data_IF_837705319445
#
_entry.id   IF_837705319445
#
_cell.length_a   1.000
_cell.length_b   1.000
_cell.length_c   1.000
_cell.angle_alpha   90.00
_cell.angle_beta   90.00
_cell.angle_gamma   90.00
#
_symmetry.space_group_name_H-M   'P 1'
#
loop_
_entity.id
_entity.type
_entity.pdbx_description
1 polymer ?
#
# COMPACT_ATOMS: atom_id res chain seq x y z
N UNK A 1 -1.20 37.21 -18.72
CA UNK A 1 -1.73 38.60 -19.26
C UNK A 1 -1.25 40.06 -18.02
N UNK A 2 -0.10 40.39 -18.69
CA UNK A 2 0.37 41.62 -17.81
C UNK A 2 1.26 42.06 -18.47
N UNK A 3 1.60 43.04 -19.10
CA UNK A 3 2.06 44.06 -20.24
C UNK A 3 2.24 45.21 -19.89
N UNK A 4 0.87 45.61 -18.56
CA UNK A 4 1.61 47.18 -18.65
C UNK A 4 2.24 47.60 -17.71
N UNK A 5 3.31 47.14 -17.22
CA UNK A 5 3.94 47.62 -16.05
C UNK A 5 5.67 48.15 -16.47
N UNK A 6 5.91 47.47 -17.68
CA UNK A 6 6.86 47.64 -18.63
C UNK A 6 7.32 48.93 -19.38
N UNK A 7 6.05 49.62 -19.88
CA UNK A 7 5.56 50.85 -20.54
C UNK A 7 5.74 52.04 -19.76
N UNK A 8 5.39 51.91 -18.46
CA UNK A 8 5.45 52.99 -17.55
C UNK A 8 7.17 53.21 -17.07
N UNK A 9 7.98 52.74 -16.93
CA UNK A 9 9.26 52.80 -16.33
C UNK A 9 9.74 53.61 -16.95
N UNK A 10 9.99 53.31 -18.70
CA UNK A 10 10.76 54.15 -19.77
C UNK A 10 10.09 55.80 -19.78
N UNK A 11 8.80 55.84 -19.70
CA UNK A 11 8.37 57.38 -20.07
C UNK A 11 8.65 58.35 -18.62
N UNK A 12 8.90 57.65 -17.51
CA UNK A 12 9.31 58.30 -16.00
C UNK A 12 10.76 58.87 -16.37
N UNK A 13 11.73 58.13 -17.62
CA UNK A 13 13.17 57.98 -17.06
C UNK A 13 13.00 59.08 -18.51
N UNK A 14 12.46 59.45 -19.48
CA UNK A 14 12.67 60.25 -20.51
C UNK A 14 12.20 61.61 -19.95
N UNK A 15 11.00 61.96 -19.00
CA UNK A 15 10.49 62.99 -18.94
C UNK A 15 11.53 63.49 -17.51
N UNK A 16 12.04 62.72 -17.04
CA UNK A 16 13.81 63.37 -15.61
C UNK A 16 15.05 63.56 -16.82
N UNK A 17 14.84 63.40 -17.71
CA UNK A 17 16.20 63.19 -18.44
C UNK A 17 16.05 65.13 -19.35
N UNK A 18 14.95 65.12 -19.30
CA UNK A 18 14.38 66.49 -20.55
C UNK A 18 14.51 67.65 -18.90
N UNK A 19 13.98 67.10 -18.05
CA UNK A 19 14.22 68.58 -17.21
C UNK A 19 15.50 68.93 -15.99
N UNK A 20 16.69 68.09 -16.16
CA UNK A 20 17.78 68.46 -16.13
C UNK A 20 18.33 69.27 -16.67
N UNK A 21 18.29 69.31 -18.55
CA UNK A 21 18.21 70.02 -19.30
C UNK A 21 17.75 71.21 -19.21
N UNK A 22 16.84 71.48 -18.68
CA UNK A 22 16.19 73.16 -18.74
C UNK A 22 16.93 74.01 -17.17
N UNK A 23 17.54 73.15 -16.31
CA UNK A 23 17.90 73.86 -14.96
C UNK A 23 19.04 74.68 -14.92
N UNK A 24 20.42 74.06 -16.51
CA UNK A 24 21.45 74.23 -16.25
C UNK A 24 21.84 75.69 -17.15
N UNK A 25 20.86 76.93 -17.20
CA UNK A 25 20.53 78.09 -17.74
C UNK A 25 20.52 79.29 -16.88
N UNK A 26 21.11 79.22 -15.53
CA UNK A 26 21.06 80.60 -14.71
C UNK A 26 22.60 80.51 -14.14
N UNK A 27 23.23 82.05 -14.22
CA UNK A 27 24.11 82.66 -14.03
C UNK A 27 25.32 82.39 -13.63
N UNK A 28 25.81 82.99 -14.78
CA UNK A 28 27.05 83.39 -14.49
C UNK A 28 27.85 84.74 -13.85
N UNK A 29 27.99 84.22 -12.66
CA UNK A 29 29.07 85.12 -12.67
C UNK A 29 29.90 84.98 -11.33
N UNK A 30 30.82 83.75 -11.63
CA UNK A 30 31.96 83.67 -10.49
C UNK A 30 33.27 83.33 -10.67
N UNK A 31 34.49 84.14 -10.94
CA UNK A 31 35.40 83.96 -11.62
C UNK A 31 36.65 83.22 -10.75
N UNK A 32 36.74 81.69 -10.37
CA UNK A 32 37.15 80.86 -9.85
C UNK A 32 37.14 79.24 -10.91
N UNK A 33 38.39 79.11 -11.48
CA UNK A 33 38.79 78.03 -12.32
C UNK A 33 37.68 77.14 -13.19
N UNK A 34 37.78 77.38 -14.12
CA UNK A 34 36.89 76.67 -15.62
C UNK A 34 37.44 75.92 -15.50
N UNK A 35 36.97 74.69 -14.51
CA UNK A 35 37.28 73.55 -14.68
C UNK A 35 35.61 72.74 -16.04
N UNK A 36 36.06 72.42 -17.08
CA UNK A 36 35.09 72.44 -18.15
C UNK A 36 33.63 71.49 -17.80
N UNK A 37 32.51 72.16 -17.69
CA UNK A 37 30.88 72.04 -17.44
C UNK A 37 30.61 70.79 -17.74
N UNK A 38 31.25 70.74 -19.32
CA UNK A 38 30.70 69.79 -20.55
C UNK A 38 30.51 67.95 -20.04
N UNK A 39 32.27 67.92 -19.47
CA UNK A 39 32.98 66.76 -19.01
C UNK A 39 32.12 66.30 -17.62
N UNK A 40 31.73 66.98 -17.06
CA UNK A 40 30.74 66.67 -15.51
C UNK A 40 29.51 66.26 -15.98
N UNK A 41 29.21 67.02 -17.13
CA UNK A 41 27.63 66.65 -17.41
C UNK A 41 27.94 65.43 -17.74
N UNK A 42 28.68 64.62 -19.02
CA UNK A 42 28.62 63.23 -19.48
C UNK A 42 29.24 62.64 -18.93
N UNK A 43 29.60 62.52 -17.98
CA UNK A 43 30.00 62.10 -16.59
C UNK A 43 28.81 61.34 -16.01
N UNK A 44 27.85 62.48 -15.15
CA UNK A 44 26.37 62.05 -14.77
C UNK A 44 25.50 61.45 -15.58
N UNK A 45 25.09 61.80 -17.24
CA UNK A 45 24.84 61.16 -18.20
C UNK A 45 25.12 59.44 -17.93
N UNK A 46 26.22 59.15 -18.39
CA UNK A 46 26.92 57.83 -18.26
C UNK A 46 26.55 57.05 -16.97
N UNK A 47 26.75 57.31 -15.78
CA UNK A 47 26.38 57.25 -14.60
C UNK A 47 25.26 56.93 -14.23
N UNK A 48 24.20 57.70 -14.69
CA UNK A 48 22.62 57.27 -14.63
C UNK A 48 22.48 55.72 -15.49
N UNK A 49 22.76 56.51 -16.86
CA UNK A 49 22.94 55.12 -17.32
C UNK A 49 23.13 53.36 -16.75
N UNK A 50 24.21 53.94 -16.22
CA UNK A 50 25.14 52.59 -15.92
C UNK A 50 24.02 52.18 -14.80
N UNK A 51 23.94 53.27 -14.07
CA UNK A 51 23.07 52.63 -12.52
C UNK A 51 21.71 52.37 -13.01
N UNK A 52 21.07 52.72 -13.77
CA UNK A 52 19.56 52.40 -14.59
C UNK A 52 19.67 50.96 -15.36
N UNK A 53 20.80 50.35 -15.96
CA UNK A 53 20.85 49.19 -16.42
C UNK A 53 21.28 48.48 -15.55
N UNK A 54 21.73 48.88 -14.20
CA UNK A 54 22.27 47.61 -13.53
C UNK A 54 21.05 47.73 -12.72
N UNK A 55 20.40 48.54 -12.52
CA UNK A 55 18.78 48.15 -11.78
C UNK A 55 17.69 47.12 -12.81
N UNK A 56 17.66 47.54 -14.48
CA UNK A 56 17.44 47.00 -14.82
C UNK A 56 17.69 45.28 -14.90
N UNK A 57 19.23 44.75 -14.58
CA UNK A 57 19.84 43.68 -14.58
C UNK A 57 19.56 43.14 -13.68
N UNK A 58 19.05 43.83 -12.26
CA UNK A 58 18.79 43.30 -10.76
C UNK A 58 17.47 43.16 -10.97
N UNK A 59 16.34 43.57 -11.81
CA UNK A 59 15.09 43.71 -11.31
C UNK A 59 14.93 42.02 -12.66
N UNK A 60 15.25 41.86 -13.84
CA UNK A 60 15.06 40.90 -14.43
C UNK A 60 15.77 39.67 -13.92
N UNK A 61 16.52 39.78 -12.65
CA UNK A 61 17.49 38.09 -12.42
C UNK A 61 16.43 38.06 -10.99
N UNK A 62 15.75 39.22 -10.66
CA UNK A 62 14.61 38.81 -9.02
C UNK A 62 13.11 37.80 -10.00
N UNK A 63 12.92 38.63 -11.25
CA UNK A 63 11.87 38.20 -12.05
C UNK A 63 11.85 36.63 -12.33
N UNK A 64 13.65 36.36 -12.77
CA UNK A 64 13.58 34.71 -13.40
C UNK A 64 13.89 33.97 -12.44
N UNK A 65 14.01 34.62 -10.97
CA UNK A 65 14.51 33.79 -9.86
C UNK A 65 13.17 33.38 -9.37
N UNK A 66 11.72 34.17 -9.65
CA UNK A 66 10.39 33.92 -8.84
C UNK A 66 9.83 33.16 -10.19
N UNK A 67 10.01 33.19 -10.95
CA UNK A 67 9.46 32.31 -12.38
C UNK A 67 9.82 30.79 -12.26
N UNK A 68 11.66 30.91 -11.88
CA UNK A 68 12.48 29.39 -11.76
C UNK A 68 11.62 28.91 -10.33
N UNK A 69 11.66 29.58 -9.41
CA UNK A 69 10.54 29.55 -8.06
C UNK A 69 9.25 28.31 -8.46
N UNK A 70 8.26 29.39 -9.20
CA UNK A 70 7.26 29.03 -9.32
C UNK A 70 6.82 27.67 -10.48
N UNK A 71 8.35 27.26 -11.24
CA UNK A 71 8.44 26.41 -12.19
C UNK A 71 8.47 25.05 -11.53
N UNK A 72 9.50 24.81 -10.72
CA UNK A 72 9.96 24.12 -9.60
C UNK A 72 8.49 23.58 -8.92
N UNK A 73 8.06 24.51 -8.40
CA UNK A 73 6.63 23.89 -7.60
C UNK A 73 5.37 23.65 -8.48
N UNK A 74 5.24 24.29 -9.86
CA UNK A 74 4.39 23.49 -10.66
C UNK A 74 4.83 22.26 -11.22
N UNK A 75 6.06 22.08 -11.42
CA UNK A 75 6.99 20.53 -11.79
C UNK A 75 6.20 19.31 -10.22
N UNK A 76 6.68 19.96 -9.66
CA UNK A 76 6.11 19.14 -8.18
C UNK A 76 5.05 18.89 -8.14
N UNK A 77 3.41 19.95 -7.99
CA UNK A 77 2.40 19.26 -7.98
C UNK A 77 1.91 18.45 -8.41
N UNK A 78 2.66 18.94 -10.67
CA UNK A 78 2.09 18.10 -11.23
C UNK A 78 3.10 16.55 -11.27
N UNK A 79 3.91 16.28 -10.64
CA UNK A 79 4.58 14.99 -10.67
C UNK A 79 3.92 14.32 -9.49
N UNK A 80 3.33 15.20 -8.12
CA UNK A 80 2.31 14.53 -7.51
C UNK A 80 1.00 13.68 -8.14
N UNK A 81 0.32 15.22 -8.90
CA UNK A 81 -1.03 14.23 -9.88
C UNK A 81 -0.71 13.34 -10.76
N UNK A 82 0.10 13.34 -10.72
CA UNK A 82 0.76 12.11 -12.03
C UNK A 82 0.47 11.20 -11.27
N UNK A 83 1.35 11.19 -9.99
CA UNK A 83 1.58 9.66 -9.48
C UNK A 83 0.41 9.66 -9.05
N UNK A 84 -0.59 10.29 -8.48
CA UNK A 84 -1.53 9.77 -7.94
C UNK A 84 -2.79 9.20 -8.79
N UNK A 85 -2.70 9.88 -10.14
CA UNK A 85 -4.07 9.35 -11.03
C UNK A 85 -3.22 8.00 -11.31
N UNK A 86 -1.82 7.87 -11.64
CA UNK A 86 -1.12 6.57 -11.79
C UNK A 86 -1.58 5.84 -10.72
N UNK A 87 -1.62 6.05 -9.59
CA UNK A 87 -2.28 5.21 -8.56
C UNK A 87 -3.49 4.71 -8.65
N UNK A 88 -4.33 5.56 -8.89
CA UNK A 88 -5.64 5.68 -9.04
C UNK A 88 -6.19 4.91 -10.41
N UNK A 89 -5.75 4.98 -11.70
CA UNK A 89 -5.92 4.01 -12.64
C UNK A 89 -4.83 2.65 -12.57
N UNK A 90 -4.36 2.79 -11.70
CA UNK A 90 -3.73 1.02 -11.51
C UNK A 90 -4.74 0.42 -10.46
N UNK A 91 -5.14 0.99 -9.71
CA UNK A 91 -6.75 0.78 -8.65
C UNK A 91 -7.58 0.49 -9.07
N UNK A 92 -8.48 1.26 -10.43
CA UNK A 92 -9.23 0.71 -10.63
C UNK A 92 -9.29 -0.38 -12.00
N UNK A 93 -8.00 -0.65 -12.78
CA UNK A 93 -7.89 -1.38 -13.45
C UNK A 93 -7.22 -2.69 -12.77
N UNK A 94 -6.78 -2.52 -11.59
CA UNK A 94 -6.75 -4.19 -10.42
C UNK A 94 -7.98 -4.09 -9.87
N UNK A 95 -8.96 -3.68 -9.77
CA UNK A 95 -10.65 -3.70 -9.39
C UNK A 95 -11.05 -4.90 -10.47
N UNK A 96 -10.93 -3.98 -11.71
CA UNK A 96 -11.77 -4.85 -12.70
C UNK A 96 -11.23 -5.74 -12.85
N UNK A 97 -9.92 -6.23 -13.11
CA UNK A 97 -9.22 -7.69 -12.92
C UNK A 97 -9.64 -8.30 -11.87
N UNK A 98 -9.42 -7.82 -10.58
CA UNK A 98 -9.87 -8.66 -9.38
C UNK A 98 -11.45 -9.27 -9.42
N UNK A 99 -12.34 -8.12 -10.14
CA UNK A 99 -13.90 -8.80 -10.02
C UNK A 99 -13.93 -10.24 -10.64
N UNK A 100 -12.76 -10.60 -11.40
CA UNK A 100 -12.93 -11.90 -11.81
C UNK A 100 -12.79 -12.96 -10.70
N UNK A 101 -11.85 -12.42 -9.58
CA UNK A 101 -11.42 -13.83 -8.82
C UNK A 101 -13.05 -14.12 -8.17
N UNK A 102 -12.71 -15.16 -7.19
CA UNK A 102 -13.75 -15.57 -6.11
C UNK A 102 -13.12 -15.24 -4.73
N UNK A 103 -14.09 -14.89 -4.22
CA UNK A 103 -13.76 -14.80 -2.50
C UNK A 103 -13.15 -16.13 -2.29
N UNK A 104 -11.88 -15.53 -0.90
CA UNK A 104 -11.29 -16.58 -0.51
C UNK A 104 -12.39 -17.82 0.36
N UNK A 105 -12.02 -19.31 -0.04
CA UNK A 105 -12.13 -20.09 0.34
C UNK A 105 -11.59 -20.90 1.66
N UNK A 106 -11.65 -21.07 2.66
CA UNK A 106 -10.67 -21.87 3.54
C UNK A 106 -11.49 -23.15 3.14
N UNK A 107 -9.86 -24.37 3.08
CA UNK A 107 -9.62 -25.53 2.83
C UNK A 107 -10.69 -26.47 4.34
N UNK A 108 -10.79 -26.09 5.83
CA UNK A 108 -11.47 -26.39 6.80
C UNK A 108 -12.37 -24.82 7.11
N UNK A 109 -12.92 -26.12 8.25
CA UNK A 109 -13.92 -24.79 9.36
C UNK A 109 -12.86 -24.12 10.01
N UNK A 110 -13.24 -23.13 10.57
CA UNK A 110 -12.29 -22.72 11.45
C UNK A 110 -13.14 -21.95 12.66
N UNK A 111 -12.57 -21.75 13.85
CA UNK A 111 -13.25 -20.83 14.57
C UNK A 111 -11.81 -19.93 15.00
N UNK A 112 -12.08 -18.37 15.37
CA UNK A 112 -11.36 -17.34 15.97
C UNK A 112 -11.91 -16.99 17.09
N UNK A 113 -10.93 -16.46 17.76
CA UNK A 113 -10.26 -16.56 18.95
C UNK A 113 -9.32 -14.99 19.87
N UNK A 114 -10.23 -13.88 20.12
CA UNK A 114 -9.27 -13.17 19.58
C UNK A 114 -8.89 -12.62 21.57
N UNK A 115 -7.65 -12.84 21.60
CA UNK A 115 -6.56 -12.64 23.31
C UNK A 115 -6.47 -10.61 23.23
N UNK A 116 -6.97 -10.48 24.11
CA UNK A 116 -6.38 -9.20 24.45
C UNK A 116 -6.04 -8.73 26.00
N UNK A 117 -6.02 -7.86 26.55
CA UNK A 117 -5.47 -7.22 28.18
C UNK A 117 -7.10 -7.81 28.71
N UNK A 118 -7.81 -7.61 28.58
CA UNK A 118 -9.41 -8.24 29.12
C UNK A 118 -9.32 -10.04 28.90
N UNK A 119 -8.43 -10.83 28.41
CA UNK A 119 -9.14 -12.02 28.19
C UNK A 119 -9.04 -13.07 29.51
N UNK A 120 -9.56 -13.54 30.02
CA UNK A 120 -9.78 -14.61 31.14
C UNK A 120 -8.32 -15.80 31.22
N UNK A 121 -7.32 -15.44 31.65
CA UNK A 121 -5.80 -16.56 31.86
C UNK A 121 -6.43 -17.70 31.85
N UNK A 122 -7.94 -17.82 32.27
CA UNK A 122 -8.66 -19.70 31.92
C UNK A 122 -8.73 -20.07 30.67
N UNK A 123 -8.93 -19.19 29.92
CA UNK A 123 -9.18 -19.29 28.49
C UNK A 123 -7.73 -19.49 27.68
N UNK A 124 -6.60 -18.74 28.13
CA UNK A 124 -5.15 -19.34 27.79
C UNK A 124 -4.90 -20.89 28.01
N UNK A 125 -4.89 -21.16 29.36
CA UNK A 125 -4.63 -22.48 30.11
C UNK A 125 -5.46 -23.12 29.15
N UNK A 126 -6.97 -23.42 28.80
CA UNK A 126 -7.64 -24.52 28.20
C UNK A 126 -7.10 -23.91 26.37
N UNK A 127 -6.34 -23.39 25.73
CA UNK A 127 -5.81 -23.43 24.57
C UNK A 127 -4.50 -24.01 24.84
N UNK A 128 -3.27 -24.18 26.12
CA UNK A 128 -2.49 -24.49 26.06
C UNK A 128 -2.41 -26.18 26.30
N UNK A 129 -3.34 -26.49 27.13
CA UNK A 129 -3.91 -27.80 27.11
C UNK A 129 -4.48 -28.55 25.32
N UNK A 130 -4.86 -27.87 24.37
CA UNK A 130 -5.36 -27.91 23.21
C UNK A 130 -4.11 -27.93 21.96
N UNK A 131 -3.20 -26.83 22.48
CA UNK A 131 -1.82 -26.97 21.55
C UNK A 131 -0.94 -28.09 21.58
N UNK A 132 -0.93 -28.58 23.10
CA UNK A 132 0.22 -29.71 23.04
C UNK A 132 -0.23 -30.94 22.37
N UNK A 133 -1.53 -30.94 21.42
CA UNK A 133 -1.78 -32.26 20.66
C UNK A 133 -1.30 -31.62 19.64
N UNK A 134 -0.78 -30.17 19.26
CA UNK A 134 -0.74 -30.12 18.15
C UNK A 134 0.74 -29.85 17.43
N UNK A 135 0.90 -29.85 16.18
CA UNK A 135 2.59 -29.98 15.87
C UNK A 135 2.80 -29.36 14.59
N UNK A 136 1.71 -28.02 14.13
CA UNK A 136 1.23 -27.59 12.94
C UNK A 136 0.53 -26.49 13.42
N UNK A 137 1.83 -25.18 13.31
CA UNK A 137 1.13 -24.19 12.86
C UNK A 137 1.58 -23.14 12.16
N UNK A 138 0.62 -21.86 11.46
CA UNK A 138 0.69 -21.06 10.87
C UNK A 138 0.71 -19.77 11.46
N UNK A 139 2.14 -18.60 11.57
CA UNK A 139 2.48 -17.73 12.19
C UNK A 139 1.64 -16.26 11.58
N UNK A 140 1.39 -15.58 11.56
CA UNK A 140 1.57 -14.39 10.61
C UNK A 140 1.26 -12.94 11.74
N UNK A 141 2.81 -12.20 11.80
CA UNK A 141 2.61 -10.92 12.44
C UNK A 141 1.68 -9.88 11.66
N UNK A 142 0.75 -8.90 12.46
CA UNK A 142 -0.12 -8.35 11.83
C UNK A 142 -0.40 -6.41 12.44
N UNK A 143 0.24 -5.86 11.73
CA UNK A 143 0.44 -4.35 12.50
C UNK A 143 -0.91 -3.69 11.79
N UNK A 144 -1.75 -3.36 13.02
CA UNK A 144 -2.40 -2.43 12.49
C UNK A 144 -2.31 -0.87 11.84
N UNK A 145 -2.55 -0.65 11.27
CA UNK A 145 -1.74 0.80 10.31
C UNK A 145 -2.46 1.67 10.97
N UNK A 146 -3.99 1.19 11.30
CA UNK A 146 -4.93 2.88 12.04
C UNK A 146 -4.51 2.75 13.60
N UNK A 147 -4.08 1.92 13.98
CA UNK A 147 -4.08 2.00 15.72
C UNK A 147 -2.48 1.46 16.05
N UNK A 148 -1.72 1.81 16.77
CA UNK A 148 -0.27 1.47 17.30
C UNK A 148 -0.14 0.50 17.57
N UNK A 149 -1.48 -0.50 17.51
CA UNK A 149 -1.40 -2.03 18.24
C UNK A 149 -0.93 -2.21 17.17
N UNK A 150 -0.45 -4.02 17.91
CA UNK A 150 0.77 -4.94 17.26
C UNK A 150 -0.64 -6.36 17.45
N UNK A 151 -0.66 -7.37 16.94
CA UNK A 151 -1.33 -8.24 16.65
C UNK A 151 -0.45 -9.25 16.23
N UNK A 152 -0.50 -10.45 16.32
CA UNK A 152 -0.02 -11.98 16.34
C UNK A 152 -1.14 -12.48 16.08
N UNK A 153 -0.91 -13.23 14.79
CA UNK A 153 -1.84 -14.16 14.91
C UNK A 153 -1.16 -15.76 14.33
N UNK A 154 -1.99 -16.88 15.33
CA UNK A 154 -1.67 -17.94 15.07
C UNK A 154 -2.90 -18.74 14.80
N UNK A 155 -2.67 -19.71 13.47
CA UNK A 155 -3.63 -20.65 13.52
C UNK A 155 -2.90 -22.43 13.71
N UNK A 156 -3.85 -22.83 14.35
CA UNK A 156 -3.43 -24.14 14.95
C UNK A 156 -4.25 -25.10 14.17
N UNK A 157 -3.64 -26.06 13.35
CA UNK A 157 -3.87 -26.69 11.74
C UNK A 157 -4.14 -28.24 12.64
N UNK A 158 -5.22 -28.42 12.80
CA UNK A 158 -5.99 -29.55 13.37
C UNK A 158 -6.67 -30.11 12.16
N UNK A 159 -6.68 -31.40 12.36
CA UNK A 159 -7.32 -32.63 11.07
C UNK A 159 -8.75 -32.08 11.03
N UNK A 160 -9.50 -31.52 11.89
CA UNK A 160 -10.89 -31.56 11.32
C UNK A 160 -11.51 -30.04 11.37
N UNK A 161 -10.74 -29.22 12.42
CA UNK A 161 -10.87 -27.51 12.24
C UNK A 161 -9.98 -26.78 12.80
N UNK A 162 -9.61 -25.97 11.95
CA UNK A 162 -8.69 -25.29 12.79
C UNK A 162 -8.94 -23.92 13.81
N UNK A 163 -8.36 -23.44 14.82
CA UNK A 163 -8.47 -22.77 15.53
C UNK A 163 -7.66 -21.30 15.25
N UNK A 164 -8.12 -20.13 15.31
CA UNK A 164 -7.28 -18.96 14.67
C UNK A 164 -7.10 -18.12 16.14
N UNK A 165 -5.84 -17.75 16.91
CA UNK A 165 -6.13 -16.64 17.75
C UNK A 165 -5.04 -15.81 17.18
N UNK A 166 -5.81 -14.71 17.51
CA UNK A 166 -5.56 -13.25 17.06
C UNK A 166 -5.10 -12.48 19.21
N UNK A 167 -3.23 -12.39 18.94
CA UNK A 167 -2.88 -12.24 20.19
C UNK A 167 -2.58 -10.53 19.96
N UNK A 168 -2.97 -9.56 21.11
CA UNK A 168 -2.89 -8.26 20.74
C UNK A 168 -1.61 -8.41 22.07
N UNK A 169 -0.56 -7.43 21.36
CA UNK A 169 0.51 -7.19 22.34
C UNK A 169 0.46 -5.99 23.29
N UNK A 170 0.55 -6.58 24.82
CA UNK A 170 0.67 -5.61 25.72
C UNK A 170 1.61 -5.53 26.79
N UNK A 171 2.16 -4.45 26.96
CA UNK A 171 3.45 -4.26 27.94
C UNK A 171 3.01 -4.73 29.38
N UNK A 172 2.12 -5.33 29.92
CA UNK A 172 1.89 -5.34 31.03
C UNK A 172 1.94 -7.02 31.48
N UNK A 173 3.05 -7.11 32.78
CA UNK A 173 3.27 -8.36 33.30
C UNK A 173 2.21 -8.60 34.32
N UNK A 174 1.22 -9.53 33.95
CA UNK A 174 -0.10 -10.18 34.44
C UNK A 174 0.13 -11.64 34.34
N UNK A 175 -1.02 -12.31 35.00
CA UNK A 175 -0.99 -13.65 34.92
C UNK A 175 -1.48 -14.13 33.50
N UNK A 176 -2.35 -13.26 32.63
CA UNK A 176 -2.42 -13.66 31.73
C UNK A 176 -1.43 -13.02 30.76
N UNK A 177 -0.73 -12.46 30.76
CA UNK A 177 0.99 -12.21 30.38
C UNK A 177 2.03 -13.03 30.08
N UNK A 178 2.04 -14.31 31.60
CA UNK A 178 2.55 -15.41 31.71
C UNK A 178 1.85 -16.38 31.01
N UNK A 179 0.23 -16.82 30.76
CA UNK A 179 0.11 -17.67 30.40
C UNK A 179 0.16 -17.40 28.79
N UNK A 180 0.12 -16.38 28.08
CA UNK A 180 0.52 -16.02 26.80
C UNK A 180 1.90 -16.42 26.45
N UNK A 181 2.65 -15.90 27.12
CA UNK A 181 4.17 -16.72 26.92
C UNK A 181 4.09 -17.78 27.27
N UNK A 182 3.40 -18.48 28.24
CA UNK A 182 3.68 -20.23 28.03
C UNK A 182 3.09 -20.59 27.09
N UNK A 183 1.60 -20.43 26.88
CA UNK A 183 1.16 -20.61 25.18
C UNK A 183 1.99 -20.67 24.09
N UNK A 184 3.09 -19.76 23.89
CA UNK A 184 3.90 -19.66 22.78
C UNK A 184 4.90 -20.51 22.94
N UNK A 185 5.35 -20.43 23.97
CA UNK A 185 6.67 -21.39 24.49
C UNK A 185 6.32 -22.34 24.17
N UNK A 186 5.04 -23.47 24.16
CA UNK A 186 4.56 -25.06 23.95
C UNK A 186 4.51 -24.85 22.30
N UNK A 187 3.41 -23.23 21.60
CA UNK A 187 3.74 -23.25 20.13
C UNK A 187 5.28 -23.34 19.49
N UNK A 188 5.89 -22.90 20.15
CA UNK A 188 7.42 -22.75 19.30
C UNK A 188 8.62 -23.81 20.06
N UNK A 189 8.02 -24.90 20.72
CA UNK A 189 8.82 -26.17 20.81
C UNK A 189 9.68 -26.23 19.67
N UNK A 190 10.80 -27.10 19.99
CA UNK A 190 11.53 -27.69 18.15
C UNK A 190 11.01 -28.49 17.38
N UNK A 191 10.15 -29.42 18.55
CA UNK A 191 9.50 -30.28 17.61
C UNK A 191 8.17 -30.41 16.89
N UNK A 192 7.79 -28.67 16.89
CA UNK A 192 6.49 -28.03 15.85
C UNK A 192 7.06 -27.52 15.26
N UNK A 193 6.01 -28.28 13.43
CA UNK A 193 6.47 -27.38 12.79
C UNK A 193 5.49 -25.51 12.57
N UNK A 194 6.61 -24.43 11.96
CA UNK A 194 5.68 -23.14 11.98
C UNK A 194 5.98 -22.91 10.46
N UNK A 195 4.75 -22.50 10.23
CA UNK A 195 4.56 -22.14 8.73
C UNK A 195 4.52 -20.24 8.50
N UNK A 196 4.96 -20.21 7.61
CA UNK A 196 5.71 -18.86 7.53
C UNK A 196 4.89 -17.92 5.74
N UNK A 197 4.36 -17.09 5.90
CA UNK A 197 5.09 -16.26 4.37
C UNK A 197 6.06 -15.19 4.30
N UNK A 198 6.99 -16.43 3.97
CA UNK A 198 8.57 -15.60 3.69
C UNK A 198 9.10 -15.42 4.84
N UNK A 199 10.36 -14.92 4.89
CA UNK A 199 11.28 -14.83 6.08
C UNK A 199 10.56 -14.19 7.18
N UNK A 200 10.31 -14.76 8.70
CA UNK A 200 9.85 -14.31 9.92
C UNK A 200 10.67 -13.30 10.41
N UNK A 201 12.16 -12.94 10.23
CA UNK A 201 13.15 -12.59 10.60
C UNK A 201 13.48 -10.82 10.72
N UNK A 202 13.00 -10.02 10.34
CA UNK A 202 12.72 -8.73 9.81
C UNK A 202 11.97 -8.03 11.39
N UNK A 203 10.87 -7.98 11.82
CA UNK A 203 9.72 -7.25 12.71
C UNK A 203 9.28 -8.12 13.96
N UNK A 204 9.57 -9.24 14.36
CA UNK A 204 9.47 -9.97 15.69
C UNK A 204 10.36 -8.99 16.73
N UNK A 205 11.55 -8.08 16.23
CA UNK A 205 11.61 -7.12 17.16
C UNK A 205 10.95 -6.06 18.19
N UNK A 206 9.43 -6.07 17.89
CA UNK A 206 8.46 -5.84 18.40
C UNK A 206 7.50 -6.24 19.04
N UNK A 207 7.90 -7.84 19.14
CA UNK A 207 7.40 -9.31 19.82
C UNK A 207 8.14 -9.51 20.77
N UNK A 208 9.35 -9.24 20.81
CA UNK A 208 10.34 -9.73 21.89
C UNK A 208 10.05 -9.44 23.34
N UNK A 209 8.61 -9.15 23.69
CA UNK A 209 8.67 -8.68 25.01
C UNK A 209 7.81 -10.09 25.61
N UNK A 210 7.75 -11.31 24.54
CA UNK A 210 7.27 -12.68 25.13
C UNK A 210 8.66 -13.58 24.87
N UNK A 211 9.45 -14.27 25.74
CA UNK A 211 10.39 -14.58 25.65
C UNK A 211 10.96 -14.94 24.58
N UNK A 212 9.90 -16.20 23.92
CA UNK A 212 9.95 -17.01 22.85
C UNK A 212 10.77 -16.21 21.77
N UNK A 213 10.29 -14.97 21.31
CA UNK A 213 10.85 -13.91 20.34
C UNK A 213 12.27 -13.55 21.05
N UNK A 214 13.05 -13.79 21.78
CA UNK A 214 14.47 -13.47 21.75
C UNK A 214 15.10 -14.12 20.73
N UNK A 215 16.16 -13.80 20.42
CA UNK A 215 16.84 -14.01 18.80
C UNK A 215 17.61 -15.43 19.26
N UNK A 216 17.90 -16.07 20.63
CA UNK A 216 18.34 -17.14 20.83
C UNK A 216 17.24 -18.33 20.85
N UNK A 217 15.94 -18.28 21.07
CA UNK A 217 14.49 -19.13 21.61
C UNK A 217 14.35 -19.36 19.57
N UNK A 218 14.16 -18.63 19.15
CA UNK A 218 13.49 -18.41 17.68
C UNK A 218 14.20 -19.40 16.49
N UNK A 219 15.83 -19.54 16.82
CA UNK A 219 16.76 -20.48 16.41
C UNK A 219 16.46 -21.80 16.32
N UNK A 220 15.64 -22.27 17.49
CA UNK A 220 15.45 -23.45 17.60
C UNK A 220 14.12 -24.52 16.93
N UNK A 221 12.95 -23.40 16.64
CA UNK A 221 11.90 -24.02 16.13
C UNK A 221 11.98 -24.34 14.37
N UNK A 222 11.50 -24.77 14.09
CA UNK A 222 11.56 -25.55 12.55
C UNK A 222 10.94 -24.80 11.99
N UNK A 223 11.25 -23.79 11.34
CA UNK A 223 10.42 -22.61 10.25
C UNK A 223 10.33 -22.73 8.94
N UNK A 224 9.16 -22.95 7.90
CA UNK A 224 8.97 -23.55 6.85
C UNK A 224 8.71 -21.81 6.41
N UNK A 225 9.33 -21.64 5.60
CA UNK A 225 9.24 -20.64 4.56
C UNK A 225 8.46 -20.64 3.22
N UNK A 226 7.17 -20.65 3.58
CA UNK A 226 6.01 -21.36 2.58
C UNK A 226 6.01 -20.72 1.20
N UNK A 227 6.73 -19.47 1.30
CA UNK A 227 6.89 -18.84 0.05
C UNK A 227 7.96 -19.36 -1.10
N UNK A 228 8.92 -19.41 -0.59
CA UNK A 228 9.96 -20.29 -0.98
C UNK A 228 10.12 -21.40 -1.70
N UNK A 229 9.01 -22.65 -0.37
CA UNK A 229 8.31 -23.67 -0.85
C UNK A 229 7.73 -23.75 -2.02
N UNK A 230 6.73 -22.55 -2.55
CA UNK A 230 5.89 -22.09 -3.49
C UNK A 230 6.48 -21.64 -4.34
N UNK A 231 7.50 -21.37 -4.26
CA UNK A 231 8.49 -20.53 -5.79
C UNK A 231 8.67 -21.84 -6.57
N UNK A 232 9.32 -22.65 -5.65
CA UNK A 232 9.63 -24.07 -6.42
C UNK A 232 9.00 -24.80 -6.69
N UNK A 233 7.94 -25.42 -6.12
CA UNK A 233 6.92 -26.10 -6.10
C UNK A 233 6.37 -25.53 -7.64
N UNK A 234 5.74 -23.86 -7.88
CA UNK A 234 5.24 -23.54 -9.18
C UNK A 234 5.97 -23.47 -10.18
N UNK A 235 7.40 -23.12 -10.41
CA UNK A 235 8.66 -23.14 -11.11
C UNK A 235 8.27 -24.89 -12.05
N UNK A 236 8.72 -25.73 -10.77
CA UNK A 236 8.12 -27.33 -11.42
C UNK A 236 6.99 -28.28 -12.19
N UNK A 237 6.07 -27.59 -11.53
CA UNK A 237 4.50 -27.58 -11.97
C UNK A 237 3.99 -27.03 -13.25
N UNK A 238 4.59 -25.27 -13.08
CA UNK A 238 3.73 -24.74 -13.83
C UNK A 238 5.24 -23.53 -15.06
N UNK A 239 6.08 -24.33 -14.74
CA UNK A 239 7.60 -23.77 -15.75
C UNK A 239 7.01 -23.98 -17.37
N UNK A 240 7.57 -22.70 -17.83
CA UNK A 240 7.68 -22.51 -19.71
C UNK A 240 7.85 -23.75 -20.51
N UNK A 241 7.97 -24.63 -20.16
CA UNK A 241 7.46 -25.88 -21.27
C UNK A 241 6.49 -27.08 -20.73
N UNK A 242 5.54 -26.45 -20.00
CA UNK A 242 4.20 -27.45 -19.80
C UNK A 242 3.08 -26.21 -20.43
N UNK A 243 2.25 -26.97 -21.55
CA UNK A 243 1.16 -26.44 -22.34
C UNK A 243 0.04 -26.13 -21.04
N UNK A 244 0.27 -25.49 -19.82
CA UNK A 244 -0.52 -24.85 -19.23
C UNK A 244 -1.29 -23.79 -19.75
N UNK A 245 -2.43 -23.68 -20.04
CA UNK A 245 -2.92 -22.56 -20.95
C UNK A 245 -3.03 -21.57 -19.16
N UNK A 246 -2.41 -20.32 -19.67
CA UNK A 246 -1.73 -19.32 -19.02
C UNK A 246 -2.90 -19.37 -17.72
N UNK A 247 -2.56 -19.73 -16.44
CA UNK A 247 -3.65 -19.02 -15.72
C UNK A 247 -3.90 -17.30 -15.79
N UNK A 248 -4.79 -16.94 -15.27
CA UNK A 248 -5.17 -15.59 -15.97
C UNK A 248 -3.68 -14.43 -16.43
N UNK A 249 -3.86 -14.07 -17.52
CA UNK A 249 -2.57 -12.81 -17.53
C UNK A 249 -2.90 -11.42 -17.19
N UNK A 250 -2.90 -11.68 -15.28
CA UNK A 250 -2.64 -10.66 -14.35
C UNK A 250 -1.73 -9.94 -14.52
N UNK A 251 -1.48 -9.21 -15.59
CA UNK A 251 -0.33 -7.97 -15.90
C UNK A 251 -0.67 -6.59 -15.25
N UNK A 252 -0.26 -7.42 -13.91
CA UNK A 252 0.41 -5.94 -12.65
C UNK A 252 1.65 -6.48 -11.96
N UNK A 253 1.96 -5.21 -11.89
CA UNK A 253 3.15 -4.92 -11.41
C UNK A 253 3.87 -4.83 -10.49
N UNK A 254 4.41 -5.56 -9.60
CA UNK A 254 5.29 -5.41 -8.83
C UNK A 254 6.54 -5.24 -9.13
N UNK A 255 7.20 -5.07 -10.28
CA UNK A 255 8.33 -4.52 -11.41
C UNK A 255 7.75 -3.91 -12.67
N UNK A 256 9.00 -2.87 -13.17
CA UNK A 256 8.46 -2.05 -14.26
C UNK A 256 8.57 -3.03 -15.53
N UNK A 257 7.40 -2.76 -16.22
CA UNK A 257 6.55 -3.53 -17.52
C UNK A 257 8.00 -3.47 -18.52
N UNK A 258 8.14 -4.42 -18.54
CA UNK A 258 8.68 -4.71 -20.16
C UNK A 258 8.09 -5.66 -20.82
N UNK A 259 7.57 -4.79 -21.68
CA UNK A 259 6.01 -5.43 -22.62
C UNK A 259 6.57 -6.16 -23.81
N UNK A 260 6.36 -7.54 -23.21
CA UNK A 260 6.19 -8.43 -23.97
C UNK A 260 5.85 -9.95 -23.11
N UNK A 261 4.39 -10.12 -22.97
CA UNK A 261 3.71 -12.10 -22.90
C UNK A 261 4.45 -12.80 -21.91
N UNK A 262 5.34 -12.27 -21.24
CA UNK A 262 6.41 -12.47 -20.43
C UNK A 262 5.99 -12.53 -18.91
N UNK A 263 5.37 -13.55 -18.35
CA UNK A 263 4.75 -13.42 -16.67
C UNK A 263 5.80 -12.96 -15.62
N UNK A 264 5.73 -12.11 -15.00
CA UNK A 264 6.57 -10.88 -14.18
C UNK A 264 7.86 -11.00 -13.94
N UNK A 265 7.70 -12.79 -13.38
CA UNK A 265 8.82 -13.26 -12.54
C UNK A 265 9.79 -14.49 -12.96
N UNK A 266 10.66 -13.56 -13.82
CA UNK A 266 11.75 -14.28 -14.55
C UNK A 266 12.83 -14.35 -13.86
N UNK A 267 12.77 -13.69 -12.49
CA UNK A 267 14.19 -13.54 -11.51
C UNK A 267 13.66 -14.25 -10.40
N UNK A 268 14.59 -15.22 -9.56
CA UNK A 268 14.62 -15.92 -8.25
C UNK A 268 14.18 -15.04 -7.03
N UNK A 269 14.63 -13.70 -7.50
CA UNK A 269 15.20 -12.23 -6.67
C UNK A 269 13.81 -12.03 -6.24
N UNK A 270 12.53 -12.08 -7.23
CA UNK A 270 11.18 -11.65 -6.71
C UNK A 270 10.13 -12.57 -6.06
N UNK A 271 9.94 -12.34 -4.96
CA UNK A 271 9.05 -13.40 -4.24
C UNK A 271 7.64 -12.13 -4.01
N UNK A 272 7.09 -13.50 -4.58
CA UNK A 272 5.80 -13.16 -4.98
C UNK A 272 4.69 -12.91 -3.77
N UNK A 273 3.81 -12.08 -3.52
CA UNK A 273 3.24 -11.39 -2.55
C UNK A 273 1.72 -12.98 -2.24
N UNK A 274 1.49 -13.22 -1.47
CA UNK A 274 0.47 -13.82 -0.96
C UNK A 274 -0.84 -14.38 -1.54
N UNK A 275 -1.51 -13.08 -1.78
CA UNK A 275 -2.94 -12.50 -2.52
C UNK A 275 -2.66 -12.82 -4.11
N UNK A 276 -1.12 -12.62 -4.96
CA UNK A 276 -0.85 -13.09 -6.23
C UNK A 276 -0.69 -14.71 -6.14
N UNK A 277 -0.24 -15.10 -5.41
CA UNK A 277 0.41 -16.82 -5.46
C UNK A 277 -1.01 -17.45 -5.25
N UNK A 278 -2.25 -16.93 -4.16
CA UNK A 278 -3.54 -17.41 -3.89
C UNK A 278 -4.15 -17.20 -5.40
N UNK A 279 -4.25 -16.12 -5.96
CA UNK A 279 -4.70 -15.60 -7.33
C UNK A 279 -4.50 -16.65 -8.18
N UNK A 280 -3.16 -17.21 -8.65
CA UNK A 280 -2.89 -17.72 -9.32
C UNK A 280 -3.06 -19.52 -9.41
N UNK A 281 -3.40 -19.47 -8.23
CA UNK A 281 -3.10 -20.81 -7.72
C UNK A 281 -4.78 -21.51 -7.84
N UNK A 282 -5.51 -20.61 -6.87
CA UNK A 282 -7.06 -20.77 -6.49
C UNK A 282 -7.91 -20.14 -7.10
N UNK A 283 -7.45 -19.16 -7.99
CA UNK A 283 -8.50 -18.18 -8.51
C UNK A 283 -9.10 -17.20 -7.37
N UNK A 284 -8.61 -17.47 -5.82
CA UNK A 284 -9.25 -16.60 -4.98
C UNK A 284 -8.99 -15.24 -4.64
N UNK A 285 -9.46 -14.19 -3.94
CA UNK A 285 -8.92 -12.48 -3.74
C UNK A 285 -8.98 -12.89 -2.30
N UNK A 286 -7.70 -12.53 -1.89
CA UNK A 286 -7.83 -11.47 -0.48
C UNK A 286 -8.15 -10.51 -0.10
N UNK A 287 -7.83 -9.23 -1.07
CA UNK A 287 -7.80 -8.11 -0.77
C UNK A 287 -9.37 -7.73 -0.15
N UNK A 288 -10.55 -8.35 -0.35
CA UNK A 288 -12.17 -7.99 0.20
C UNK A 288 -12.23 -7.90 1.84
N UNK A 289 -11.36 -8.80 2.31
CA UNK A 289 -11.31 -8.44 3.92
C UNK A 289 -10.01 -8.40 4.39
N UNK A 290 -9.65 -7.28 4.83
CA UNK A 290 -8.85 -6.89 5.26
C UNK A 290 -8.90 -7.43 6.90
N UNK A 291 -8.37 -9.01 7.09
CA UNK A 291 -8.69 -9.65 7.81
C UNK A 291 -7.63 -10.49 7.84
N UNK A 292 -6.67 -10.22 8.86
CA UNK A 292 -5.34 -10.82 8.86
C UNK A 292 -5.20 -12.72 9.10
N UNK A 293 -7.02 -13.23 9.50
CA UNK A 293 -7.36 -14.26 9.84
C UNK A 293 -7.19 -15.01 8.62
N UNK A 294 -7.37 -14.16 7.35
CA UNK A 294 -7.77 -15.12 6.63
C UNK A 294 -6.19 -15.01 5.20
N UNK A 295 -5.57 -14.46 6.36
CA UNK A 295 -3.86 -14.45 5.84
C UNK A 295 -3.16 -15.91 6.37
N UNK A 296 -3.74 -15.68 7.60
CA UNK A 296 -3.38 -17.31 8.33
C UNK A 296 -3.84 -18.77 7.47
N UNK A 297 -4.64 -18.96 6.99
CA UNK A 297 -5.59 -19.68 6.19
C UNK A 297 -4.96 -19.86 4.90
N UNK A 298 -4.53 -18.60 4.24
CA UNK A 298 -3.98 -18.69 3.06
C UNK A 298 -2.51 -19.16 2.65
N UNK A 299 -2.05 -19.14 3.99
CA UNK A 299 -0.63 -19.75 4.30
C UNK A 299 -0.56 -21.22 4.55
N UNK A 300 -1.65 -21.79 4.82
CA UNK A 300 -2.00 -22.78 5.57
C UNK A 300 -2.36 -23.91 3.95
N UNK A 301 -3.34 -23.03 3.57
CA UNK A 301 -3.72 -23.57 1.65
C UNK A 301 -2.84 -23.88 1.00
N UNK A 302 -1.88 -22.48 0.91
CA UNK A 302 -0.99 -22.86 -0.14
C UNK A 302 -0.08 -24.23 0.24
N UNK A 303 0.63 -23.72 1.82
CA UNK A 303 1.21 -24.90 2.02
C UNK A 303 0.86 -26.61 1.93
N UNK A 304 -0.42 -26.76 2.16
CA UNK A 304 -0.74 -27.79 2.32
C UNK A 304 -0.99 -27.94 0.67
N UNK A 305 -1.66 -27.47 -0.11
CA UNK A 305 -1.19 -28.00 -1.55
C UNK A 305 0.05 -27.83 -2.17
N UNK A 306 0.96 -27.16 -1.58
CA UNK A 306 2.44 -27.62 -2.21
C UNK A 306 2.80 -28.85 -1.19
N UNK A 307 2.85 -29.57 -0.07
CA UNK A 307 3.04 -30.77 0.39
C UNK A 307 2.42 -31.60 -0.12
N UNK A 308 0.99 -31.26 -0.83
CA UNK A 308 0.63 -32.84 -1.26
C UNK A 308 0.66 -32.82 -2.81
N UNK A 309 1.84 -31.97 -3.33
CA UNK A 309 2.50 -31.68 -4.41
C UNK A 309 1.05 -31.95 -5.65
N UNK A 310 0.22 -31.08 -5.50
CA UNK A 310 -1.05 -30.53 -5.95
C UNK A 310 -0.59 -30.51 -7.64
N UNK A 311 -1.09 -30.95 -8.23
CA UNK A 311 -0.81 -31.17 -10.45
C UNK A 311 -1.85 -30.11 -10.72
N UNK A 312 -1.79 -29.86 -12.29
CA UNK A 312 -2.48 -28.93 -12.49
C UNK A 312 -3.98 -28.96 -12.50
N UNK A 313 -4.33 -30.79 -12.65
CA UNK A 313 -5.63 -31.27 -12.93
C UNK A 313 -6.55 -30.95 -11.60
N UNK A 314 -5.94 -31.03 -10.63
CA UNK A 314 -5.99 -31.15 -9.17
C UNK A 314 -6.90 -29.76 -9.08
N UNK A 315 -5.72 -29.00 -9.49
CA UNK A 315 -5.99 -27.59 -9.19
C UNK A 315 -6.86 -26.84 -10.31
N UNK A 316 -7.24 -27.18 -11.40
CA UNK A 316 -8.45 -26.52 -11.85
C UNK A 316 -9.68 -27.27 -11.51
N UNK A 317 -9.36 -28.46 -11.43
CA UNK A 317 -10.58 -29.43 -10.53
C UNK A 317 -11.13 -28.22 -9.54
N UNK A 318 -10.33 -27.95 -8.57
CA UNK A 318 -11.03 -27.42 -7.58
C UNK A 318 -11.68 -25.90 -7.68
N UNK A 319 -10.75 -25.67 -8.59
CA UNK A 319 -11.45 -24.31 -9.31
C UNK A 319 -12.52 -24.21 -9.60
N UNK A 320 -13.29 -25.15 -10.66
CA UNK A 320 -14.49 -25.26 -11.00
C UNK A 320 -15.13 -25.78 -9.73
N UNK A 321 -15.01 -26.43 -9.11
CA UNK A 321 -15.88 -26.78 -7.69
C UNK A 321 -16.40 -25.64 -7.25
N UNK A 322 -14.98 -24.57 -6.55
CA UNK A 322 -15.01 -23.48 -6.12
C UNK A 322 -16.14 -22.49 -6.70
N UNK A 323 -15.90 -22.65 -8.36
CA UNK A 323 -16.71 -21.43 -9.20
C UNK A 323 -18.51 -22.15 -9.06
N UNK A 324 -18.53 -23.12 -9.42
CA UNK A 324 -19.79 -23.94 -8.63
C UNK A 324 -20.70 -23.59 -7.13
N UNK A 325 -19.67 -23.79 -6.50
CA UNK A 325 -20.19 -23.08 -5.02
C UNK A 325 -20.48 -21.35 -4.81
N UNK A 326 -19.24 -20.48 -5.83
CA UNK A 326 -20.01 -19.54 -5.95
C UNK A 326 -21.14 -19.13 -6.58
N UNK A 327 -21.58 -19.34 -7.38
CA UNK A 327 -22.60 -19.29 -8.10
C UNK A 327 -24.17 -19.94 -7.29
N UNK A 328 -23.71 -20.78 -6.56
CA UNK A 328 -24.97 -21.45 -5.79
C UNK A 328 -25.29 -20.34 -4.63
N UNK A 329 -23.80 -19.81 -4.20
CA UNK A 329 -24.15 -18.64 -2.89
C UNK A 329 -24.94 -17.32 -3.53
N UNK A 330 -24.70 -17.20 -4.79
CA UNK A 330 -24.85 -15.75 -5.07
C UNK A 330 -26.43 -16.03 -5.88
N UNK A 331 -26.92 -17.31 -5.94
CA UNK A 331 -28.45 -17.17 -6.40
C UNK A 331 -29.13 -17.15 -5.13
N UNK A 332 -28.36 -17.80 -4.01
CA UNK A 332 -29.30 -18.45 -2.60
C UNK A 332 -29.78 -16.73 -2.60
N UNK A 333 -28.32 -15.71 -2.28
CA UNK A 333 -28.44 -14.56 -2.10
C UNK A 333 -29.75 -13.35 -2.52
N UNK A 334 -29.69 -13.82 -4.30
CA UNK A 334 -30.29 -13.01 -4.79
C UNK A 334 -31.81 -13.32 -4.40
N UNK A 335 -32.39 -14.46 -4.22
CA UNK A 335 -33.09 -15.41 -3.82
C UNK A 335 -33.83 -14.81 -2.65
N UNK A 336 -33.10 -14.54 -1.88
CA UNK A 336 -33.33 -14.26 -0.39
C UNK A 336 -33.65 -12.41 -0.60
N UNK A 337 -32.80 -11.74 -1.12
CA UNK A 337 -33.52 -10.57 -1.33
C UNK A 337 -34.44 -10.41 -2.32
N UNK A 338 -34.71 -11.16 -3.29
CA UNK A 338 -35.83 -10.83 -3.86
C UNK A 338 -37.50 -11.48 -2.97
N UNK A 339 -37.02 -12.03 -2.47
CA UNK A 339 -38.15 -12.86 -1.25
C UNK A 339 -38.19 -11.59 -0.26
N UNK A 340 -37.30 -11.24 -0.11
CA UNK A 340 -38.10 -9.88 0.92
C UNK A 340 -38.63 -8.53 0.24
N UNK A 341 -38.53 -8.21 -0.88
CA UNK A 341 -39.20 -7.84 -1.97
C UNK A 341 -40.79 -7.58 -2.13
N UNK A 342 -41.32 -9.19 -1.77
CA UNK A 342 -42.49 -9.35 -1.87
C UNK A 342 -43.15 -9.18 -0.98
N UNK A 343 -43.21 -9.46 0.20
CA UNK A 343 -43.80 -9.33 1.28
C UNK A 343 -43.65 -8.11 2.17
N UNK A 344 -42.93 -7.40 1.51
CA UNK A 344 -43.07 -5.55 1.78
C UNK A 344 -44.14 -4.69 0.63
N UNK A 345 -44.35 -5.44 -0.56
CA UNK A 345 -45.29 -4.97 -1.27
C UNK A 345 -46.79 -5.34 -1.21
N UNK A 346 -46.75 -6.40 -0.49
CA UNK A 346 -48.12 -7.07 0.01
C UNK A 346 -49.33 -5.99 1.42
N UNK A 347 -48.07 -5.18 1.77
CA UNK A 347 -48.66 -4.99 3.24
C UNK A 347 -49.44 -2.99 2.85
N UNK A 348 -49.19 -2.73 1.88
CA UNK A 348 -49.04 -1.61 0.91
C UNK A 348 -50.32 -1.07 0.12
N UNK A 349 -50.82 -2.46 -0.15
CA UNK A 349 -52.07 -2.62 -0.69
C UNK A 349 -53.93 -2.36 0.06
N UNK A 350 -54.03 -1.43 0.85
CA UNK A 350 -55.70 -1.41 0.63
C UNK A 350 -56.08 0.26 0.98
N UNK A 351 -55.19 1.00 0.56
CA UNK A 351 -55.85 2.91 0.04
C UNK A 351 -56.08 3.07 -1.30
N UNK A 352 -55.86 2.09 -1.65
CA UNK A 352 -56.56 2.43 -3.70
C UNK A 352 -58.24 1.63 -4.26
N UNK A 353 -58.67 1.56 -2.38
CA UNK A 353 -60.04 1.43 -3.19
C UNK A 353 -61.11 2.08 -2.54
N UNK A 354 -61.46 3.22 -2.59
CA UNK A 354 -62.01 4.37 -2.49
C UNK A 354 -61.99 5.20 -3.11
N UNK A 355 -62.15 5.49 -4.57
CA UNK A 355 -62.30 6.16 -5.62
C UNK A 355 -62.79 6.11 -6.40
N UNK A 356 -63.89 5.22 -6.86
CA UNK A 356 -65.00 5.46 -8.24
C UNK A 356 -65.66 4.61 -8.27
#
# INVERSE_FOLDING_TARGET
MSRPLFYFNLSCIFYWVSTISSVAGYNETSTYTKKNPVFIRWGYMILESFISTLFGVVISIIINYIQSKRMKTLIESTKKELLNTYFMNNRMNKHEKMSILSNFIPLKSFKCLNIDHTTSPVIVENLIAQVKQISRFTIFPYDDILSDRKFFEIEFIQESASIIITIEIFHQSTLLFEKIDKLLSVIFESSNMIQTWGDLDRNLLDYQIYTVFFYGNINKSDFVNVQNNFNYWYQRNFGLNKNCSGILDFQDTDIPLYSHSIRPYKYSKYTRSLCMALAFTCQENLYYENNSNVECLAITKLSTIIHTQWTCQEIEDYRKENQVQYKVKMYKTISFSSNIRFDTFNELTPIVKQTI
#
